data_IF_168460123918
#
_entry.id   IF_168460123918
#
_cell.length_a   1.000
_cell.length_b   1.000
_cell.length_c   1.000
_cell.angle_alpha   90.00
_cell.angle_beta   90.00
_cell.angle_gamma   90.00
#
_symmetry.space_group_name_H-M   'P 1'
#
loop_
_entity.id
_entity.type
_entity.pdbx_description
1 polymer ?
#
# COMPACT_ATOMS: atom_id res chain seq x y z
N UNK A 1 24.02 -0.69 -10.23
CA UNK A 1 22.19 -0.17 -9.72
C UNK A 1 21.64 -0.50 -8.79
N UNK A 2 21.32 0.07 -7.56
CA UNK A 2 20.38 -0.43 -6.34
C UNK A 2 19.20 -1.88 -6.99
N UNK A 3 18.76 -2.75 -6.94
CA UNK A 3 17.92 -3.94 -7.05
C UNK A 3 16.70 -3.36 -7.18
N UNK A 4 16.90 -2.19 -6.71
CA UNK A 4 15.07 -1.96 -6.03
C UNK A 4 13.84 -1.28 -7.08
N UNK A 5 14.70 -1.28 -8.30
CA UNK A 5 13.67 -0.22 -9.49
C UNK A 5 13.34 -1.44 -10.39
N UNK A 6 14.03 -2.95 -10.10
CA UNK A 6 13.57 -3.75 -11.87
C UNK A 6 12.47 -4.15 -11.76
N UNK A 7 11.69 -3.60 -10.81
CA UNK A 7 10.28 -4.28 -11.32
C UNK A 7 9.50 -2.81 -10.78
N UNK A 8 8.38 -3.10 -11.36
CA UNK A 8 7.26 -2.24 -11.56
C UNK A 8 6.63 -1.98 -10.01
N UNK A 9 6.48 -0.69 -9.41
CA UNK A 9 5.77 -0.54 -7.99
C UNK A 9 4.46 -1.13 -8.29
N UNK A 10 4.41 -2.27 -6.97
CA UNK A 10 3.00 -2.93 -6.52
C UNK A 10 1.75 -1.37 -5.99
N UNK A 11 0.76 -2.00 -6.96
CA UNK A 11 -0.77 -0.77 -6.65
C UNK A 11 -1.03 -0.92 -5.40
N UNK A 12 -1.17 -0.32 -4.51
CA UNK A 12 -2.07 -0.31 -3.43
C UNK A 12 -3.32 -0.74 -3.61
N UNK A 13 -3.79 -1.93 -2.64
CA UNK A 13 -5.36 -2.66 -2.69
C UNK A 13 -5.96 -1.87 -1.52
N UNK A 14 -7.15 -1.08 -2.00
CA UNK A 14 -7.96 -0.74 -1.14
C UNK A 14 -8.36 -1.86 0.02
N UNK A 15 -8.14 -2.17 1.47
CA UNK A 15 -8.76 -2.81 2.44
C UNK A 15 -9.94 -2.12 3.07
N UNK A 16 -10.48 -2.79 3.08
CA UNK A 16 -12.04 -2.53 3.83
C UNK A 16 -11.81 -2.45 5.41
N UNK A 17 -10.95 -2.78 6.20
CA UNK A 17 -10.50 -2.57 7.73
C UNK A 17 -9.28 -2.42 7.68
N UNK A 18 -8.42 -1.77 8.52
CA UNK A 18 -8.00 -2.09 9.10
C UNK A 18 -7.58 -3.19 10.03
N UNK A 19 -6.79 -3.31 11.03
CA UNK A 19 -6.89 -4.02 12.21
C UNK A 19 -7.52 -3.80 12.88
N UNK A 20 -8.31 -4.86 14.19
CA UNK A 20 -9.48 -3.98 14.87
C UNK A 20 -8.57 -3.42 16.15
N UNK A 21 -8.42 -2.40 16.70
CA UNK A 21 -8.27 -1.33 17.45
C UNK A 21 -8.59 -1.71 18.96
N UNK A 22 -7.73 -1.61 19.82
CA UNK A 22 -7.70 -1.93 21.08
C UNK A 22 -8.92 -1.76 21.73
N UNK A 23 -9.12 -0.06 21.30
CA UNK A 23 -10.40 0.84 22.02
C UNK A 23 -11.74 0.20 21.14
N UNK A 24 -11.82 -0.13 20.04
CA UNK A 24 -12.93 -1.15 19.45
C UNK A 24 -13.04 -2.29 20.20
N UNK A 25 -11.86 -2.98 20.90
CA UNK A 25 -12.36 -4.37 21.24
C UNK A 25 -12.50 -4.09 22.88
N UNK A 26 -12.05 -3.24 23.32
CA UNK A 26 -12.93 -2.43 24.76
C UNK A 26 -14.53 -2.18 24.60
N UNK A 27 -14.85 -1.56 23.61
CA UNK A 27 -16.32 -1.12 23.72
C UNK A 27 -16.83 -2.31 23.29
N UNK A 28 -16.78 -3.41 22.24
CA UNK A 28 -17.05 -4.38 22.16
C UNK A 28 -17.32 -5.23 23.29
N UNK A 29 -16.37 -6.00 24.35
CA UNK A 29 -16.23 -6.20 25.19
C UNK A 29 -17.58 -5.39 26.34
N UNK A 30 -17.29 -4.14 26.05
CA UNK A 30 -18.26 -3.46 27.15
C UNK A 30 -19.90 -3.89 26.32
N UNK A 31 -19.94 -3.99 25.38
CA UNK A 31 -21.28 -3.84 24.93
C UNK A 31 -21.85 -5.57 25.01
N UNK A 32 -21.11 -6.26 24.80
CA UNK A 32 -21.29 -7.27 25.10
C UNK A 32 -21.31 -7.96 26.68
N UNK A 33 -21.13 -7.49 27.49
CA UNK A 33 -21.02 -7.58 28.79
C UNK A 33 -22.15 -6.87 29.35
N UNK A 34 -22.88 -5.78 28.58
CA UNK A 34 -24.07 -4.88 29.08
C UNK A 34 -25.06 -5.67 28.67
N UNK A 35 -25.14 -6.20 27.66
CA UNK A 35 -25.70 -6.95 27.16
C UNK A 35 -26.20 -8.28 27.77
N UNK A 36 -25.15 -9.45 28.55
CA UNK A 36 -25.31 -10.00 29.19
C UNK A 36 -26.25 -9.45 30.74
N UNK A 37 -25.00 -8.75 31.02
CA UNK A 37 -26.22 -8.11 32.14
C UNK A 37 -27.50 -7.64 31.99
N UNK A 38 -28.03 -7.53 31.37
CA UNK A 38 -29.96 -6.94 30.69
C UNK A 38 -30.22 -7.99 31.03
N UNK A 39 -29.31 -9.36 29.93
CA UNK A 39 -30.08 -10.71 30.00
C UNK A 39 -30.13 -11.05 31.57
N UNK A 40 -29.05 -11.29 32.31
CA UNK A 40 -29.23 -11.69 33.72
C UNK A 40 -30.17 -11.11 34.54
N UNK A 41 -30.25 -9.64 34.47
CA UNK A 41 -31.35 -8.88 35.17
C UNK A 41 -32.98 -9.79 34.81
N UNK A 42 -33.02 -9.82 33.53
CA UNK A 42 -34.28 -10.20 33.13
C UNK A 42 -34.89 -11.30 33.29
N UNK A 43 -33.89 -12.49 33.61
CA UNK A 43 -34.20 -13.98 33.88
C UNK A 43 -33.71 -13.86 35.03
N UNK A 44 -33.54 -12.75 35.84
CA UNK A 44 -33.91 -12.89 37.26
C UNK A 44 -33.24 -14.33 38.00
N UNK A 45 -31.80 -14.12 37.45
CA UNK A 45 -30.86 -14.99 37.90
C UNK A 45 -30.66 -15.01 39.22
N UNK A 46 -30.45 -15.91 39.91
CA UNK A 46 -30.31 -16.24 41.46
C UNK A 46 -29.26 -15.18 42.26
N UNK A 47 -28.23 -14.96 41.46
CA UNK A 47 -27.34 -13.67 41.63
C UNK A 47 -27.82 -12.01 41.92
N UNK A 48 -28.57 -12.27 41.41
CA UNK A 48 -29.31 -10.80 41.23
C UNK A 48 -30.46 -10.49 41.56
N UNK A 49 -31.03 -11.47 42.94
CA UNK A 49 -32.35 -11.30 43.56
C UNK A 49 -32.77 -10.06 43.81
N UNK A 50 -32.80 -8.93 43.35
CA UNK A 50 -33.24 -7.91 43.74
C UNK A 50 -34.80 -8.21 43.90
N UNK A 51 -35.06 -7.83 45.51
CA UNK A 51 -36.10 -7.93 46.44
C UNK A 51 -37.30 -6.93 45.86
N UNK A 52 -37.10 -5.44 45.90
CA UNK A 52 -37.21 -4.43 45.81
C UNK A 52 -37.79 -4.11 44.57
N UNK A 53 -39.14 -4.03 43.72
CA UNK A 53 -39.35 -3.42 42.84
C UNK A 53 -38.76 -1.89 41.75
N UNK A 54 -38.51 -1.31 42.82
CA UNK A 54 -38.04 0.23 42.47
C UNK A 54 -36.55 0.12 41.99
N UNK A 55 -35.53 -1.02 42.81
CA UNK A 55 -34.10 -1.30 42.51
C UNK A 55 -33.92 -2.11 41.23
N UNK A 56 -35.24 -2.89 41.06
CA UNK A 56 -35.23 -3.78 39.74
C UNK A 56 -35.14 -3.34 38.89
N UNK A 57 -35.90 -1.88 38.50
CA UNK A 57 -36.53 -1.40 37.43
C UNK A 57 -35.47 -0.32 37.18
N UNK A 58 -34.67 0.30 38.45
CA UNK A 58 -33.83 1.33 38.23
C UNK A 58 -32.83 0.66 37.13
N UNK A 59 -32.10 -0.45 37.90
CA UNK A 59 -31.08 -1.00 37.55
C UNK A 59 -31.13 -1.28 35.99
N UNK A 60 -32.36 -1.87 35.79
CA UNK A 60 -33.15 -2.40 34.60
C UNK A 60 -32.71 -1.42 33.80
N UNK A 61 -33.77 0.22 33.75
CA UNK A 61 -33.59 1.10 32.77
C UNK A 61 -31.74 1.43 32.64
N UNK A 62 -31.40 1.68 33.63
CA UNK A 62 -29.65 1.60 33.69
C UNK A 62 -28.95 1.13 32.88
N UNK A 63 -28.89 -0.05 33.03
CA UNK A 63 -28.25 -1.08 32.11
C UNK A 63 -28.85 -1.53 31.18
N UNK A 64 -30.08 -1.01 30.50
CA UNK A 64 -30.32 -0.52 28.68
C UNK A 64 -30.11 0.69 28.34
N UNK A 65 -29.84 1.79 29.09
CA UNK A 65 -29.24 3.20 28.55
C UNK A 65 -27.43 3.14 28.48
N UNK A 66 -27.08 2.18 29.28
CA UNK A 66 -25.70 1.65 29.04
C UNK A 66 -25.31 1.19 27.73
N UNK A 67 -25.79 0.08 27.73
CA UNK A 67 -26.26 -0.71 26.13
C UNK A 67 -26.50 0.19 25.09
N UNK A 68 -27.14 0.67 25.45
CA UNK A 68 -27.57 1.66 24.00
C UNK A 68 -26.37 2.55 23.49
N UNK A 69 -25.80 3.29 24.57
CA UNK A 69 -24.50 4.25 24.48
C UNK A 69 -23.40 3.38 23.90
N UNK A 70 -23.58 2.34 24.19
CA UNK A 70 -21.87 1.41 24.37
C UNK A 70 -22.61 1.18 22.51
N UNK A 71 -23.84 0.58 22.21
CA UNK A 71 -24.06 0.40 20.78
C UNK A 71 -23.70 1.50 19.51
N UNK A 72 -23.93 2.60 20.73
CA UNK A 72 -23.95 4.14 19.69
C UNK A 72 -22.13 4.42 19.43
N UNK A 73 -21.89 3.63 20.28
CA UNK A 73 -20.20 3.95 20.97
C UNK A 73 -19.78 2.98 19.25
N UNK A 74 -20.11 1.85 19.25
CA UNK A 74 -19.89 0.64 18.33
C UNK A 74 -20.14 1.01 16.76
N UNK A 75 -21.39 1.90 16.63
CA UNK A 75 -21.58 3.08 15.37
C UNK A 75 -20.65 3.76 14.90
N UNK A 76 -20.08 4.70 16.17
CA UNK A 76 -18.91 5.72 15.35
C UNK A 76 -17.90 5.02 15.37
N UNK A 77 -17.17 3.92 15.81
CA UNK A 77 -15.80 3.28 15.65
C UNK A 77 -16.09 2.47 14.19
N UNK A 78 -17.05 1.87 13.50
CA UNK A 78 -17.45 1.62 12.68
C UNK A 78 -17.48 2.51 11.53
N UNK A 79 -17.33 4.14 12.06
CA UNK A 79 -17.68 4.72 10.67
C UNK A 79 -16.26 5.51 11.23
N UNK A 80 -15.49 5.64 12.13
CA UNK A 80 -14.37 6.22 11.86
C UNK A 80 -13.41 5.00 11.38
N UNK A 81 -12.96 3.50 11.35
CA UNK A 81 -12.52 2.99 10.83
C UNK A 81 -12.56 2.67 9.43
N UNK A 82 -13.62 2.92 8.63
CA UNK A 82 -13.54 3.41 7.24
C UNK A 82 -13.18 4.74 7.22
N UNK A 83 -13.52 5.53 7.42
CA UNK A 83 -12.44 6.74 7.34
C UNK A 83 -11.10 6.73 7.18
N UNK A 84 -10.77 5.99 8.42
CA UNK A 84 -9.28 6.03 8.38
C UNK A 84 -8.40 5.08 7.41
N UNK A 85 -9.12 3.85 6.91
CA UNK A 85 -8.87 3.07 5.43
C UNK A 85 -9.32 3.70 4.72
N UNK A 86 -9.93 4.70 4.39
CA UNK A 86 -9.90 5.66 3.05
C UNK A 86 -8.53 6.47 3.62
N UNK A 87 -8.44 7.23 4.21
CA UNK A 87 -7.51 7.82 4.71
C UNK A 87 -5.71 7.56 4.26
N UNK A 88 -5.70 6.21 5.04
CA UNK A 88 -4.21 5.23 4.35
C UNK A 88 -4.45 4.58 3.13
N UNK A 89 -5.29 4.21 2.59
CA UNK A 89 -5.31 4.14 1.43
C UNK A 89 -5.06 5.31 0.05
N UNK A 90 -5.99 6.65 0.63
CA UNK A 90 -5.06 7.78 -0.06
C UNK A 90 -3.57 8.00 -0.29
N UNK A 91 -2.97 7.99 1.29
CA UNK A 91 -1.31 7.89 1.31
C UNK A 91 -0.92 7.46 0.53
N UNK A 92 -1.24 5.76 0.88
CA UNK A 92 -0.42 5.15 -0.34
C UNK A 92 -0.36 4.86 -1.66
N UNK A 93 -1.62 5.88 -2.40
CA UNK A 93 -2.08 5.83 -2.91
C UNK A 93 -0.41 7.09 -3.76
N UNK A 94 -0.91 7.95 -2.86
CA UNK A 94 0.22 9.08 -3.53
C UNK A 94 1.19 8.14 -3.34
N UNK A 95 1.86 8.24 -2.41
CA UNK A 95 3.29 7.27 -2.20
C UNK A 95 3.19 6.05 -3.76
N UNK A 96 2.65 5.87 -3.91
CA UNK A 96 2.53 4.49 -5.32
C UNK A 96 2.74 5.55 -6.56
N UNK A 97 2.17 6.26 -6.87
CA UNK A 97 1.54 7.63 -7.93
C UNK A 97 3.84 8.25 -7.47
N UNK A 98 4.56 8.43 -6.57
CA UNK A 98 5.59 9.27 -6.60
C UNK A 98 6.50 7.94 -6.70
N UNK A 99 6.68 7.21 -6.78
CA UNK A 99 7.48 5.54 -6.99
C UNK A 99 7.33 5.20 -8.64
N UNK A 100 5.93 5.68 -8.92
CA UNK A 100 5.87 5.14 -10.78
C UNK A 100 6.73 5.89 -10.97
N UNK A 101 6.14 7.56 -10.92
CA UNK A 101 6.84 8.54 -11.61
C UNK A 101 8.22 8.43 -11.89
N UNK A 102 8.96 8.30 -10.29
CA UNK A 102 10.84 8.01 -10.29
C UNK A 102 10.79 6.34 -11.01
N UNK A 103 10.08 5.36 -11.22
CA UNK A 103 10.53 4.57 -12.13
C UNK A 103 10.41 4.56 -13.30
N UNK A 104 9.65 5.46 -13.53
CA UNK A 104 9.26 5.72 -15.23
C UNK A 104 10.47 6.14 -15.58
N UNK A 105 11.26 7.74 -14.86
CA UNK A 105 12.11 8.57 -15.05
C UNK A 105 13.75 7.50 -15.13
N UNK A 106 13.61 6.89 -13.90
CA UNK A 106 14.83 5.59 -13.88
C UNK A 106 14.79 4.97 -15.49
N UNK A 107 13.83 4.88 -15.71
CA UNK A 107 13.72 3.08 -17.08
C UNK A 107 13.99 4.31 -17.99
N UNK A 108 13.55 5.30 -18.46
CA UNK A 108 13.95 6.27 -19.71
C UNK A 108 15.21 6.54 -19.65
N UNK A 109 15.60 7.24 -18.69
CA UNK A 109 17.26 7.79 -18.28
C UNK A 109 18.25 6.17 -18.88
N UNK A 110 17.40 5.11 -18.16
CA UNK A 110 18.09 3.58 -18.95
C UNK A 110 18.11 3.81 -20.22
N UNK A 111 17.09 3.71 -21.01
CA UNK A 111 17.04 3.84 -22.50
C UNK A 111 17.58 4.75 -22.95
N UNK A 112 17.76 5.92 -22.94
CA UNK A 112 18.74 6.87 -23.40
C UNK A 112 19.76 6.53 -23.08
N UNK A 113 20.35 6.11 -21.73
CA UNK A 113 22.05 5.49 -21.69
C UNK A 113 22.10 4.67 -22.32
N UNK A 114 21.46 3.28 -22.82
CA UNK A 114 21.37 2.14 -23.65
C UNK A 114 21.48 3.20 -25.33
N UNK A 115 20.76 3.77 -25.93
CA UNK A 115 20.52 4.61 -27.05
C UNK A 115 22.11 5.06 -27.04
N UNK A 116 21.87 6.33 -26.35
CA UNK A 116 23.43 6.81 -26.28
C UNK A 116 24.85 5.90 -26.68
N UNK A 117 24.77 4.41 -25.59
CA UNK A 117 26.23 4.00 -25.71
C UNK A 117 25.61 3.19 -27.27
N UNK A 118 24.17 2.92 -27.89
CA UNK A 118 24.10 2.32 -28.85
C UNK A 118 24.75 3.49 -30.12
N UNK A 119 24.77 4.23 -30.18
CA UNK A 119 24.99 5.28 -30.84
C UNK A 119 26.68 5.51 -31.12
N UNK A 120 27.21 5.52 -30.11
CA UNK A 120 29.11 5.69 -29.64
C UNK A 120 29.46 4.47 -29.93
N UNK A 121 28.67 2.92 -29.88
CA UNK A 121 29.02 1.34 -30.54
C UNK A 121 29.17 2.02 -32.00
N UNK A 122 27.69 2.25 -32.66
CA UNK A 122 27.95 2.74 -33.84
C UNK A 122 29.00 3.78 -34.44
N UNK A 123 29.07 4.50 -33.63
CA UNK A 123 29.96 5.93 -34.06
C UNK A 123 31.75 4.84 -34.57
N UNK A 124 32.40 4.30 -33.34
CA UNK A 124 33.57 3.55 -33.13
C UNK A 124 33.50 2.38 -34.42
N UNK A 125 32.40 1.51 -34.86
CA UNK A 125 32.13 0.68 -35.93
C UNK A 125 32.68 1.63 -37.40
N UNK A 126 31.67 2.95 -37.05
CA UNK A 126 31.95 3.45 -38.54
C UNK A 126 33.20 4.32 -38.81
N UNK A 127 33.97 4.51 -37.27
CA UNK A 127 35.15 4.85 -37.41
C UNK A 127 36.31 3.76 -37.67
N UNK A 128 36.12 2.47 -37.15
CA UNK A 128 36.67 1.07 -37.27
C UNK A 128 36.91 0.90 -39.12
N UNK A 129 35.37 1.03 -39.37
CA UNK A 129 35.24 0.66 -41.06
C UNK A 129 36.04 1.53 -41.90
N UNK A 130 36.50 2.59 -41.66
CA UNK A 130 36.81 4.40 -41.90
C UNK A 130 37.86 3.74 -42.09
N UNK A 131 38.51 3.16 -41.00
CA UNK A 131 40.41 3.03 -41.06
C UNK A 131 40.25 1.29 -41.99
N UNK A 132 39.97 0.62 -41.73
CA UNK A 132 40.13 -0.76 -42.52
C UNK A 132 39.81 -0.53 -44.38
N UNK A 133 38.80 0.59 -44.33
CA UNK A 133 38.59 0.86 -45.98
C UNK A 133 40.25 1.91 -46.74
N UNK A 134 40.79 2.90 -45.69
CA UNK A 134 41.78 3.20 -46.05
C UNK A 134 42.69 2.56 -46.12
N UNK A 135 43.19 1.38 -44.91
CA UNK A 135 44.13 0.46 -45.23
C UNK A 135 44.03 -0.42 -46.37
N UNK A 136 42.75 -0.79 -47.08
CA UNK A 136 42.73 -1.73 -47.82
C UNK A 136 43.32 -1.00 -49.46
N UNK A 137 42.76 0.61 -49.51
CA UNK A 137 42.95 0.99 -50.66
C UNK A 137 44.64 1.54 -50.39
N UNK A 138 45.74 1.67 -49.34
CA UNK A 138 46.71 1.95 -49.60
C UNK A 138 47.59 0.25 -50.17
N UNK A 139 46.88 -0.68 -49.70
CA UNK A 139 47.61 -2.16 -50.20
C UNK A 139 47.29 -2.25 -51.80
N UNK A 140 46.20 -1.44 -52.47
CA UNK A 140 45.60 -1.83 -53.94
C UNK A 140 46.96 -1.25 -54.59
N UNK A 141 47.39 0.30 -53.93
CA UNK A 141 47.81 1.10 -54.71
C UNK A 141 49.65 0.67 -54.75
N UNK A 142 50.06 -0.14 -53.68
CA UNK A 142 51.60 -0.49 -53.79
C UNK A 142 51.38 -1.70 -54.29
N UNK A 143 50.22 -2.58 -54.93
CA UNK A 143 50.56 -3.87 -56.02
C UNK A 143 50.86 -3.26 -57.34
N UNK A 144 50.01 -2.05 -57.69
CA UNK A 144 50.49 -1.55 -58.95
C UNK A 144 51.60 -0.81 -59.03
N UNK A 145 53.12 -0.60 -58.37
CA UNK A 145 54.31 -0.07 -58.32
C UNK A 145 55.31 -1.02 -58.31
N UNK A 146 54.96 -2.58 -58.05
CA UNK A 146 56.06 -3.75 -58.39
C UNK A 146 55.85 -3.94 -59.70
N UNK A 147 55.04 -3.99 -60.56
CA UNK A 147 54.90 -4.52 -62.00
C UNK A 147 55.34 -4.07 -62.95
N UNK A 148 55.98 -2.37 -62.33
CA UNK A 148 56.85 -1.76 -63.63
C UNK A 148 58.14 -1.67 -64.00
#
# INVERSE_FOLDING_TARGET
MPKAFDRAPDQPKLRRRSSMDAMEFLNLLLCLGTLVLVLLIMIRWSVFDITTKEEYDFIKFFSIGLLVISALGMFRFDLGAKNRANEDYTFKMKEYEILRTKWLEITSKKMEMESSRSMESMSVVKAAQVVVQAASNDVDTQSKKEDE
#
